data_IF_113774918808
#
_entry.id   IF_113774918808
#
_cell.length_a   1.000
_cell.length_b   1.000
_cell.length_c   1.000
_cell.angle_alpha   90.00
_cell.angle_beta   90.00
_cell.angle_gamma   90.00
#
_symmetry.space_group_name_H-M   'P 1'
#
loop_
_entity.id
_entity.type
_entity.pdbx_description
1 polymer ?
#
# COMPACT_ATOMS: atom_id res chain seq x y z
N UNK A 1 -7.90 -6.76 0.45
CA UNK A 1 -7.29 -7.14 2.10
C UNK A 1 -5.58 -7.01 1.95
N UNK A 2 -5.12 -6.57 2.90
CA UNK A 2 -3.63 -7.00 2.65
C UNK A 2 -3.25 -8.21 3.05
N UNK A 3 -2.18 -8.69 3.00
CA UNK A 3 -1.95 -10.00 3.54
C UNK A 3 -1.29 -10.00 4.68
N UNK A 4 -0.40 -8.53 5.27
CA UNK A 4 0.19 -8.71 6.73
C UNK A 4 -1.34 -9.13 7.89
N UNK A 5 -0.35 -9.68 8.56
CA UNK A 5 -1.14 -10.05 9.86
C UNK A 5 -1.85 -11.33 9.74
N UNK A 6 -3.29 -11.20 9.29
CA UNK A 6 -4.58 -11.91 9.23
C UNK A 6 -4.98 -13.11 8.09
N UNK A 7 -4.01 -12.78 7.23
CA UNK A 7 -3.93 -13.34 5.99
C UNK A 7 -2.55 -13.97 5.62
N UNK A 8 -1.40 -13.69 6.17
CA UNK A 8 0.16 -14.12 6.35
C UNK A 8 0.38 -15.53 5.96
N UNK A 9 -0.07 -16.33 6.82
CA UNK A 9 -0.15 -17.98 6.39
C UNK A 9 -0.92 -18.44 5.34
N UNK A 10 -1.60 -17.77 4.79
CA UNK A 10 -2.42 -18.46 3.59
C UNK A 10 -1.86 -18.56 2.04
N UNK A 11 -1.82 -19.52 1.53
CA UNK A 11 -1.30 -19.71 -0.02
C UNK A 11 -2.07 -19.21 -0.88
N UNK A 12 -2.13 -18.81 -2.47
CA UNK A 12 -2.83 -18.24 -3.05
C UNK A 12 -4.39 -18.38 -2.99
N UNK A 13 -4.17 -19.40 -3.60
CA UNK A 13 -5.74 -20.49 -3.50
C UNK A 13 -6.68 -20.28 -2.32
N UNK A 14 -6.01 -20.17 -1.36
CA UNK A 14 -6.89 -20.57 -0.12
C UNK A 14 -7.54 -18.74 0.61
N UNK A 15 -6.47 -17.49 0.25
CA UNK A 15 -7.00 -16.27 -0.06
C UNK A 15 -7.69 -16.17 -0.70
N UNK A 16 -7.77 -16.64 -2.37
CA UNK A 16 -8.70 -16.49 -3.61
C UNK A 16 -9.89 -16.80 -2.38
N UNK A 17 -10.10 -18.32 -2.19
CA UNK A 17 -11.20 -18.40 -1.94
C UNK A 17 -11.96 -18.04 -0.53
N UNK A 18 -11.12 -17.39 0.39
CA UNK A 18 -11.49 -17.33 1.89
C UNK A 18 -12.14 -15.55 1.84
N UNK A 19 -11.81 -14.98 0.66
CA UNK A 19 -12.25 -13.36 0.32
C UNK A 19 -13.27 -13.60 -0.46
N UNK A 20 -13.58 -14.49 -1.35
CA UNK A 20 -14.75 -14.96 -2.07
C UNK A 20 -16.01 -15.18 -0.94
N UNK A 21 -15.17 -16.35 -0.48
CA UNK A 21 -16.65 -16.55 0.96
C UNK A 21 -17.11 -15.70 1.56
N UNK A 22 -15.75 -14.54 1.90
CA UNK A 22 -16.48 -13.11 3.21
C UNK A 22 -17.20 -12.36 2.32
N UNK A 23 -16.68 -12.05 0.89
CA UNK A 23 -17.54 -11.70 0.05
C UNK A 23 -17.76 -9.65 0.36
N UNK A 24 -17.61 -9.17 -0.66
CA UNK A 24 -17.24 -7.80 -0.54
C UNK A 24 -16.08 -7.61 -0.79
N UNK A 25 -14.63 -8.15 -0.76
CA UNK A 25 -13.89 -8.25 -1.10
C UNK A 25 -13.76 -8.65 -2.33
N UNK A 26 -12.79 -7.53 -2.79
CA UNK A 26 -12.20 -7.61 -4.50
C UNK A 26 -11.52 -7.04 -4.87
N UNK A 27 -9.93 -7.59 -3.82
CA UNK A 27 -9.01 -7.15 -4.00
C UNK A 27 -8.07 -7.48 -3.06
N UNK A 28 -6.32 -7.70 -3.56
CA UNK A 28 -5.96 -8.31 -2.60
C UNK A 28 -4.09 -7.80 -2.69
N UNK A 29 -3.58 -7.06 -2.20
CA UNK A 29 -2.13 -6.68 -1.90
C UNK A 29 -1.70 -8.19 -1.14
N UNK A 30 -0.80 -8.54 -1.73
CA UNK A 30 0.33 -9.48 -0.96
C UNK A 30 1.49 -8.75 -1.07
N UNK A 31 1.72 -9.27 0.54
CA UNK A 31 3.00 -8.44 1.15
C UNK A 31 4.01 -9.67 1.30
N UNK A 32 4.95 -9.07 0.72
CA UNK A 32 6.76 -10.05 0.34
C UNK A 32 6.68 -10.75 1.91
N UNK A 33 7.40 -11.90 1.84
CA UNK A 33 8.24 -12.93 2.43
C UNK A 33 6.82 -13.62 3.59
N UNK A 34 5.25 -13.78 2.88
CA UNK A 34 4.42 -14.74 3.13
C UNK A 34 4.02 -16.04 2.75
N UNK A 35 3.09 -16.87 3.44
CA UNK A 35 3.07 -17.83 3.01
C UNK A 35 2.65 -18.22 1.45
N UNK A 36 1.95 -17.18 0.72
CA UNK A 36 1.94 -17.14 -0.57
C UNK A 36 3.11 -17.28 -1.38
N UNK A 37 4.54 -17.20 -0.71
CA UNK A 37 5.09 -17.27 -1.90
C UNK A 37 5.49 -16.58 -3.22
N UNK A 38 4.42 -15.56 -3.63
CA UNK A 38 4.60 -15.26 -4.64
C UNK A 38 6.06 -13.83 -4.56
N UNK A 39 7.01 -13.78 -5.12
CA UNK A 39 8.51 -13.54 -5.06
C UNK A 39 9.20 -13.02 -6.31
N UNK A 40 9.98 -12.25 -6.40
CA UNK A 40 10.54 -11.69 -7.18
C UNK A 40 11.19 -12.68 -8.09
N UNK A 41 12.03 -13.57 -7.11
CA UNK A 41 12.63 -15.12 -8.19
C UNK A 41 11.66 -16.45 -8.13
N UNK A 42 10.33 -16.36 -8.11
CA UNK A 42 9.54 -16.91 -8.60
C UNK A 42 9.91 -17.40 -10.58
N UNK A 43 9.86 -18.42 -11.18
CA UNK A 43 9.73 -18.47 -12.27
C UNK A 43 8.66 -18.02 -13.19
N UNK A 44 9.03 -17.52 -14.37
CA UNK A 44 7.77 -16.94 -15.45
C UNK A 44 6.64 -17.63 -15.79
N UNK A 45 7.08 -19.32 -15.65
CA UNK A 45 5.99 -20.22 -15.39
C UNK A 45 4.63 -19.88 -14.13
N UNK A 46 5.23 -19.81 -13.21
CA UNK A 46 4.45 -19.25 -11.84
C UNK A 46 4.08 -18.12 -11.91
N UNK A 47 4.94 -17.19 -12.00
CA UNK A 47 4.07 -15.78 -12.79
C UNK A 47 2.82 -15.91 -13.60
N UNK A 48 2.98 -16.43 -14.61
CA UNK A 48 1.60 -16.81 -15.07
C UNK A 48 0.97 -17.79 -14.55
N UNK A 49 0.90 -18.68 -13.97
CA UNK A 49 0.33 -19.78 -13.00
C UNK A 49 -0.44 -18.48 -11.95
N UNK A 50 0.00 -17.21 -11.47
CA UNK A 50 -0.46 -16.69 -10.19
C UNK A 50 -1.32 -15.90 -10.84
N UNK A 51 -0.91 -15.42 -12.00
CA UNK A 51 -1.98 -14.10 -12.87
C UNK A 51 -2.79 -14.71 -13.69
N UNK A 52 -3.55 -15.98 -13.64
CA UNK A 52 -4.58 -16.63 -14.16
C UNK A 52 -5.58 -17.56 -13.29
N UNK A 53 -4.76 -17.34 -11.90
CA UNK A 53 -5.52 -17.51 -11.05
C UNK A 53 -6.44 -16.50 -10.33
N UNK A 54 -5.70 -15.52 -10.50
CA UNK A 54 -6.65 -14.01 -10.25
C UNK A 54 -7.17 -13.46 -11.24
N UNK A 55 -7.16 -14.00 -12.54
CA UNK A 55 -7.96 -14.00 -13.87
C UNK A 55 -9.12 -14.58 -13.60
N UNK A 56 -9.00 -15.37 -13.26
CA UNK A 56 -10.60 -16.83 -12.73
C UNK A 56 -10.96 -16.33 -11.46
N UNK A 57 -10.74 -15.40 -11.07
CA UNK A 57 -11.37 -14.99 -9.70
C UNK A 57 -12.00 -13.66 -9.57
N UNK A 58 -12.66 -13.79 -9.03
CA UNK A 58 -14.06 -12.49 -8.38
C UNK A 58 -12.26 -11.36 -7.33
N UNK A 59 -11.19 -11.87 -6.86
CA UNK A 59 -10.34 -10.88 -6.09
C UNK A 59 -9.35 -10.51 -7.51
N UNK A 60 -9.25 -9.92 -7.50
CA UNK A 60 -7.79 -8.47 -8.26
C UNK A 60 -6.33 -8.74 -6.78
N UNK A 61 -5.63 -9.15 -8.13
CA UNK A 61 -4.16 -8.84 -7.59
C UNK A 61 -3.85 -7.23 -7.51
N UNK A 62 -3.90 -6.68 -6.44
CA UNK A 62 -4.02 -5.00 -6.68
C UNK A 62 -2.80 -4.84 -6.72
N UNK A 63 -1.39 -4.97 -6.01
CA UNK A 63 -0.77 -4.99 -5.53
C UNK A 63 0.57 -5.20 -4.96
N UNK A 64 2.40 -5.36 -5.28
CA UNK A 64 2.70 -6.07 -3.82
C UNK A 64 3.06 -5.32 -2.88
N UNK A 65 3.11 -5.28 -1.44
CA UNK A 65 3.23 -4.92 -0.54
C UNK A 65 4.69 -5.23 -0.60
N UNK A 66 5.46 -4.40 -0.46
CA UNK A 66 7.38 -4.63 -0.22
C UNK A 66 8.51 -3.80 0.94
N UNK A 67 9.14 -4.01 0.80
CA UNK A 67 9.70 -3.63 1.85
C UNK A 67 11.01 -2.79 1.61
N UNK A 68 10.86 -2.10 0.37
CA UNK A 68 12.08 -1.12 -0.23
C UNK A 68 11.96 -0.08 0.37
N UNK A 69 12.82 0.34 0.63
CA UNK A 69 13.09 1.93 1.81
C UNK A 69 14.57 2.42 0.93
N UNK A 70 14.06 4.27 0.96
CA UNK A 70 14.68 4.79 0.42
C UNK A 70 14.78 6.03 1.42
N UNK A 71 15.25 5.60 2.60
CA UNK A 71 15.69 6.97 3.43
C UNK A 71 17.23 6.54 3.91
N UNK A 72 17.99 5.69 3.38
CA UNK A 72 19.36 5.62 3.56
C UNK A 72 20.09 6.92 3.10
N UNK A 73 21.47 7.14 4.19
CA UNK A 73 22.13 8.26 3.39
C UNK A 73 23.20 7.72 2.79
N UNK A 74 23.06 6.53 2.61
CA UNK A 74 24.42 5.25 1.81
C UNK A 74 23.57 5.51 0.20
N UNK A 75 23.65 5.92 -0.28
CA UNK A 75 23.96 5.81 -2.04
C UNK A 75 24.22 4.53 -2.65
N UNK A 76 24.72 3.38 -2.25
CA UNK A 76 24.95 2.05 -2.29
C UNK A 76 23.38 1.32 -2.08
N UNK A 77 22.98 1.64 -0.50
CA UNK A 77 22.11 0.75 -0.26
C UNK A 77 20.61 1.38 -0.70
N UNK A 78 20.49 2.54 -0.91
CA UNK A 78 19.48 3.08 -1.84
C UNK A 78 19.56 2.56 -3.43
N UNK A 79 20.27 2.20 -3.64
CA UNK A 79 20.23 1.90 -5.61
C UNK A 79 20.21 0.49 -5.07
N UNK A 80 20.31 -0.44 -4.41
CA UNK A 80 20.40 -1.55 -4.28
C UNK A 80 18.59 -1.77 -3.57
N UNK A 81 18.26 -1.05 -3.15
CA UNK A 81 16.63 -1.12 -2.53
C UNK A 81 15.88 -0.33 -4.42
N UNK A 82 16.60 -0.16 -4.85
CA UNK A 82 15.62 0.69 -5.83
C UNK A 82 15.65 -0.79 -7.05
N UNK A 83 16.99 -1.10 -7.25
CA UNK A 83 17.13 -2.80 -7.88
C UNK A 83 16.10 -3.75 -7.25
N UNK A 84 16.10 -3.87 -6.25
CA UNK A 84 15.09 -4.68 -5.56
C UNK A 84 13.88 -4.80 -5.93
N UNK A 85 13.26 -2.59 -6.06
CA UNK A 85 11.99 -2.41 -6.64
C UNK A 85 11.80 -2.70 -7.94
N UNK A 86 12.86 -2.62 -8.52
CA UNK A 86 12.50 -2.80 -10.33
C UNK A 86 12.06 -4.74 -10.35
N UNK A 87 12.72 -5.25 -9.74
CA UNK A 87 12.26 -7.02 -9.47
C UNK A 87 10.45 -6.76 -8.70
N UNK A 88 10.29 -6.45 -8.12
CA UNK A 88 8.85 -6.04 -7.56
C UNK A 88 8.19 -5.42 -8.84
N UNK A 89 8.71 -4.74 -9.63
CA UNK A 89 7.91 -3.92 -10.65
C UNK A 89 7.65 -5.04 -11.62
N UNK A 90 8.53 -5.85 -12.16
CA UNK A 90 8.93 -7.23 -13.08
C UNK A 90 7.61 -8.03 -12.87
N UNK A 91 7.76 -8.59 -11.53
CA UNK A 91 6.78 -9.25 -10.85
C UNK A 91 5.48 -8.63 -10.58
N UNK A 92 4.98 -7.33 -10.78
CA UNK A 92 3.68 -6.81 -11.09
C UNK A 92 3.30 -6.75 -12.51
N UNK A 93 4.09 -6.26 -13.11
CA UNK A 93 3.75 -6.57 -14.54
C UNK A 93 3.50 -8.23 -14.99
N UNK A 94 3.94 -8.76 -14.87
CA UNK A 94 4.18 -10.09 -15.10
C UNK A 94 2.54 -10.80 -14.52
N UNK A 95 2.11 -10.32 -13.43
CA UNK A 95 1.24 -11.31 -12.56
C UNK A 95 0.19 -10.27 -12.67
N UNK A 96 -0.14 -9.20 -13.65
CA UNK A 96 -1.41 -8.35 -13.73
C UNK A 96 -1.21 -7.23 -12.64
N UNK A 97 -0.88 -7.12 -11.38
CA UNK A 97 -1.00 -6.46 -10.50
C UNK A 97 -0.93 -4.78 -11.27
N UNK A 98 -1.43 -4.08 -10.63
CA UNK A 98 -1.65 -2.45 -10.55
C UNK A 98 -0.26 -1.51 -10.07
N UNK A 99 0.73 -2.24 -9.23
CA UNK A 99 1.30 -1.02 -8.49
C UNK A 99 2.18 -1.99 -7.94
N UNK A 100 3.17 -1.63 -7.11
CA UNK A 100 3.67 -1.98 -5.66
C UNK A 100 3.58 -0.66 -4.57
N UNK A 101 4.00 -1.17 -3.60
CA UNK A 101 4.15 -0.44 -2.19
C UNK A 101 5.29 -0.37 -1.66
N UNK A 102 5.83 0.92 -1.35
CA UNK A 102 7.28 1.08 -1.39
C UNK A 102 7.30 2.04 0.26
N UNK A 103 7.95 2.04 1.06
CA UNK A 103 8.33 2.90 2.42
C UNK A 103 8.92 4.13 2.66
N UNK A 104 8.89 5.37 3.07
CA UNK A 104 10.07 6.07 3.09
C UNK A 104 10.54 5.77 4.48
N UNK A 105 10.15 5.45 5.55
CA UNK A 105 9.96 4.73 6.91
C UNK A 105 10.70 5.36 8.39
N UNK A 106 11.59 6.36 7.56
CA UNK A 106 12.35 7.35 8.45
C UNK A 106 12.90 8.32 8.17
N UNK A 107 13.46 9.59 9.23
CA UNK A 107 14.25 10.80 8.93
C UNK A 107 15.95 10.47 10.11
N UNK A 108 16.61 9.97 8.98
CA UNK A 108 18.03 9.36 10.40
C UNK A 108 18.40 11.00 10.58
N UNK A 109 18.93 10.87 11.90
CA UNK A 109 19.35 12.18 12.70
C UNK A 109 20.69 12.48 12.45
N UNK A 110 21.88 12.00 11.00
CA UNK A 110 22.74 12.09 11.03
C UNK A 110 22.83 13.00 9.60
N UNK A 111 21.77 13.29 9.11
CA UNK A 111 21.85 13.72 7.53
C UNK A 111 20.33 15.01 7.75
N UNK A 112 20.61 16.18 7.52
CA UNK A 112 19.57 16.86 7.46
C UNK A 112 18.28 16.43 6.45
N UNK A 113 17.15 16.58 7.72
CA UNK A 113 15.74 15.76 6.60
C UNK A 113 15.33 16.18 5.37
N UNK A 114 15.36 17.59 4.72
CA UNK A 114 15.32 17.86 3.52
C UNK A 114 16.39 17.31 2.34
N UNK A 115 17.48 16.63 2.63
CA UNK A 115 18.37 15.60 2.34
C UNK A 115 17.74 14.55 1.67
N UNK A 116 17.39 13.81 2.84
CA UNK A 116 16.76 12.31 3.01
C UNK A 116 15.16 12.26 2.42
N UNK A 117 14.23 13.68 2.45
CA UNK A 117 12.97 13.80 1.40
C UNK A 117 13.90 13.72 -0.05
N UNK A 118 14.58 14.29 -0.11
CA UNK A 118 15.16 14.56 -1.62
C UNK A 118 15.92 12.95 -2.37
N UNK A 119 16.49 12.36 -1.16
CA UNK A 119 16.96 11.21 -1.66
C UNK A 119 15.49 10.18 -1.88
N UNK A 120 14.64 10.01 -0.95
CA UNK A 120 13.67 9.38 -1.27
C UNK A 120 12.77 9.36 -2.68
N UNK A 121 12.33 10.56 -2.74
CA UNK A 121 11.69 11.17 -4.07
C UNK A 121 12.84 11.20 -4.98
N UNK A 122 14.45 10.98 -5.17
CA UNK A 122 14.75 10.82 -6.18
C UNK A 122 15.09 9.12 -6.99
N UNK A 123 14.61 8.37 -5.68
CA UNK A 123 14.47 7.02 -5.78
C UNK A 123 13.14 6.50 -5.81
N UNK A 124 12.37 7.18 -5.51
CA UNK A 124 10.84 6.82 -6.17
C UNK A 124 10.80 7.31 -7.72
N UNK A 125 11.28 8.30 -8.33
CA UNK A 125 11.45 8.57 -9.45
C UNK A 125 11.85 7.76 -10.53
N UNK A 126 13.15 7.28 -9.72
CA UNK A 126 13.92 6.25 -10.48
C UNK A 126 13.18 5.34 -10.92
N UNK A 127 12.13 4.47 -9.88
CA UNK A 127 11.33 3.33 -9.77
C UNK A 127 9.97 3.94 -10.80
N UNK A 128 9.42 5.00 -10.38
CA UNK A 128 8.55 4.96 -11.21
C UNK A 128 8.83 5.37 -12.16
N UNK A 129 9.68 5.67 -13.17
CA UNK A 129 10.50 5.86 -14.56
C UNK A 129 10.31 4.05 -15.46
N UNK A 130 10.79 3.36 -14.43
CA UNK A 130 10.97 2.40 -14.70
C UNK A 130 9.51 1.13 -14.69
N UNK A 131 8.54 1.39 -14.30
CA UNK A 131 7.41 1.35 -13.42
C UNK A 131 6.38 1.71 -14.89
N UNK A 132 6.62 2.76 -15.35
CA UNK A 132 5.61 3.50 -16.29
C UNK A 132 5.90 3.01 -17.43
N UNK A 133 6.96 2.61 -17.81
CA UNK A 133 7.33 1.41 -18.99
C UNK A 133 6.85 0.00 -19.00
N UNK A 134 6.25 -0.17 -17.86
CA UNK A 134 5.27 -1.67 -17.42
C UNK A 134 4.26 -1.13 -17.30
N UNK A 135 3.34 -0.09 -17.01
CA UNK A 135 2.01 0.27 -16.38
C UNK A 135 1.87 0.14 -15.24
N UNK A 136 3.27 0.18 -14.31
CA UNK A 136 3.06 -0.57 -12.46
C UNK A 136 3.43 0.66 -12.16
N UNK A 137 2.64 1.54 -11.59
CA UNK A 137 2.06 2.30 -10.09
C UNK A 137 3.40 2.12 -9.43
N UNK A 138 3.97 3.12 -8.84
CA UNK A 138 5.04 3.17 -7.07
C UNK A 138 4.05 3.94 -6.11
N UNK A 139 3.55 3.03 -4.99
CA UNK A 139 2.74 3.92 -4.42
C UNK A 139 3.73 4.08 -2.60
N UNK A 140 4.24 5.52 -2.43
CA UNK A 140 4.89 5.33 -1.04
C UNK A 140 3.70 5.50 -0.11
N UNK A 141 3.99 4.69 0.72
CA UNK A 141 3.23 4.29 2.21
C UNK A 141 2.77 5.77 3.20
N UNK A 142 2.46 6.35 3.97
CA UNK A 142 2.79 7.14 4.38
C UNK A 142 2.84 6.64 6.03
N UNK A 143 4.05 6.02 6.05
CA UNK A 143 5.00 5.24 7.25
C UNK A 143 5.71 5.57 7.86
N UNK A 144 6.45 4.89 8.98
CA UNK A 144 7.17 5.27 9.42
C UNK A 144 7.61 6.41 10.40
N UNK A 145 9.07 6.25 11.14
CA UNK A 145 9.10 7.44 12.06
C UNK A 145 9.81 8.57 11.54
N UNK A 146 8.75 9.66 11.72
CA UNK A 146 8.85 11.01 11.12
C UNK A 146 8.29 10.77 10.03
N UNK A 147 8.30 9.62 8.96
CA UNK A 147 7.93 9.95 7.78
C UNK A 147 6.54 9.77 7.58
N UNK A 148 5.84 9.41 8.43
CA UNK A 148 4.30 8.99 8.77
C UNK A 148 3.48 10.62 9.20
N UNK A 149 4.08 11.67 9.17
CA UNK A 149 3.45 12.97 8.76
C UNK A 149 3.62 13.43 7.07
N UNK A 150 2.14 13.46 7.28
CA UNK A 150 1.28 14.00 5.73
C UNK A 150 2.05 15.01 5.13
N UNK A 151 2.61 15.86 5.73
CA UNK A 151 3.45 17.15 5.10
C UNK A 151 5.13 16.36 4.53
N UNK A 152 5.30 15.50 5.17
CA UNK A 152 6.72 14.99 4.67
C UNK A 152 6.46 14.05 3.51
N UNK A 153 5.30 13.65 3.35
CA UNK A 153 5.06 12.72 2.42
C UNK A 153 4.61 13.31 0.98
N UNK A 154 4.05 14.43 1.54
CA UNK A 154 3.40 15.41 0.22
C UNK A 154 4.92 15.57 -0.35
N UNK A 155 5.80 16.52 0.24
CA UNK A 155 6.89 17.20 0.03
C UNK A 155 7.53 15.81 -1.04
N UNK A 156 7.55 14.51 -0.09
CA UNK A 156 8.46 13.66 -1.40
C UNK A 156 8.04 13.33 -2.42
N UNK A 157 6.61 13.66 -2.73
CA UNK A 157 5.85 13.02 -4.20
C UNK A 157 5.89 14.09 -4.73
N UNK A 158 5.92 15.65 -4.31
CA UNK A 158 6.17 16.70 -4.83
C UNK A 158 7.31 16.79 -5.98
N UNK A 159 8.43 16.16 -4.74
CA UNK A 159 9.63 16.21 -5.51
C UNK A 159 9.66 15.28 -6.40
N UNK A 160 8.97 13.89 -6.22
CA UNK A 160 9.50 12.43 -6.93
C UNK A 160 8.82 13.35 -8.54
N UNK A 161 7.66 13.86 -8.47
CA UNK A 161 6.76 14.54 -9.52
C UNK A 161 7.08 13.42 -10.88
N UNK A 162 6.84 12.55 -10.51
CA UNK A 162 6.40 11.71 -11.68
C UNK A 162 4.67 10.94 -11.77
N UNK A 163 3.96 10.76 -12.79
CA UNK A 163 2.93 10.12 -12.42
C UNK A 163 2.73 8.88 -12.28
N UNK A 164 2.87 8.42 -12.52
CA UNK A 164 3.41 6.88 -11.82
C UNK A 164 3.92 7.07 -10.48
N UNK A 165 3.98 8.16 -9.49
CA UNK A 165 4.29 7.96 -8.65
C UNK A 165 2.96 8.36 -7.57
N UNK A 166 3.18 7.97 -6.80
CA UNK A 166 1.41 8.22 -5.77
C UNK A 166 1.98 7.95 -4.58
N UNK A 167 0.58 8.03 -3.67
CA UNK A 167 0.92 7.51 -2.19
C UNK A 167 -0.25 6.84 -1.87
N UNK A 168 0.13 5.64 -0.92
CA UNK A 168 -0.77 4.79 0.31
C UNK A 168 -0.92 5.83 1.24
N UNK A 169 -2.64 6.24 1.35
CA UNK A 169 -2.73 6.53 2.35
C UNK A 169 -2.94 5.47 3.80
N UNK A 170 -2.12 5.55 4.78
CA UNK A 170 -1.86 4.53 5.78
C UNK A 170 -2.64 5.17 7.09
N UNK A 171 -3.91 4.64 7.14
CA UNK A 171 -4.94 5.38 8.43
C UNK A 171 -4.00 5.11 10.03
N UNK A 172 -3.00 6.50 10.03
CA UNK A 172 -2.34 6.63 10.97
C UNK A 172 -3.32 7.77 12.02
N UNK A 173 -3.21 7.24 13.09
CA UNK A 173 -4.23 7.20 14.34
C UNK A 173 -3.26 8.99 15.07
N UNK A 174 -2.12 8.94 14.50
CA UNK A 174 -1.13 10.29 15.39
C UNK A 174 -1.38 11.50 15.05
N UNK A 175 -1.68 12.36 15.86
CA UNK A 175 -1.74 14.04 15.83
C UNK A 175 -0.99 14.44 14.22
N UNK A 176 -0.11 14.08 13.75
CA UNK A 176 0.28 14.70 12.22
C UNK A 176 -1.00 14.09 11.27
N UNK A 177 -1.72 13.17 11.32
CA UNK A 177 -2.69 13.12 10.63
C UNK A 177 -3.87 13.24 11.31
N UNK A 178 -4.66 12.93 12.52
CA UNK A 178 -5.33 13.47 13.01
C UNK A 178 -5.63 14.57 13.90
N UNK A 179 -6.13 15.59 13.42
CA UNK A 179 -5.67 17.08 13.91
C UNK A 179 -7.19 17.00 14.48
N UNK A 180 -7.22 17.65 15.55
CA UNK A 180 -8.47 17.88 16.41
C UNK A 180 -9.91 16.66 16.29
N UNK A 181 -9.92 15.60 15.76
CA UNK A 181 -9.97 14.13 15.66
C UNK A 181 -10.52 14.32 14.19
N UNK A 182 -10.32 15.24 13.20
CA UNK A 182 -10.71 14.87 11.91
C UNK A 182 -9.21 14.58 10.97
N UNK A 183 -9.67 14.12 10.20
CA UNK A 183 -8.50 13.87 9.03
C UNK A 183 -8.17 14.42 7.64
N UNK A 184 -9.41 15.68 7.54
CA UNK A 184 -9.64 16.31 6.34
C UNK A 184 -8.47 17.01 6.07
N UNK A 185 -7.70 17.73 7.30
CA UNK A 185 -6.52 18.59 6.46
C UNK A 185 -5.63 17.55 5.93
N UNK A 186 -5.06 16.46 6.29
CA UNK A 186 -4.03 15.53 5.96
C UNK A 186 -4.70 15.32 4.46
N UNK A 187 -6.00 14.79 4.56
CA UNK A 187 -6.40 14.31 3.17
C UNK A 187 -6.45 15.33 2.22
N UNK A 188 -6.75 16.60 2.07
CA UNK A 188 -6.95 17.39 1.13
C UNK A 188 -5.36 17.82 0.78
N UNK A 189 -4.39 17.82 1.73
CA UNK A 189 -3.32 17.51 1.57
C UNK A 189 -2.27 16.53 0.47
N UNK A 190 -3.14 15.74 0.97
CA UNK A 190 -2.53 14.33 0.01
C UNK A 190 -3.68 13.89 -1.30
N UNK A 191 -4.68 14.18 -1.21
CA UNK A 191 -5.75 13.99 -2.12
C UNK A 191 -4.98 14.03 -3.58
N UNK A 192 -3.99 14.95 -3.89
CA UNK A 192 -3.77 14.92 -5.81
C UNK A 192 -2.93 13.69 -5.80
N UNK A 193 -2.34 12.60 -4.87
CA UNK A 193 -1.47 11.66 -4.89
C UNK A 193 -1.65 10.59 -4.49
N UNK A 194 -3.44 10.43 -3.90
CA UNK A 194 -3.65 9.00 -3.37
C UNK A 194 -4.09 7.83 -4.31
N UNK A 195 -3.68 7.02 -4.15
CA UNK A 195 -3.65 5.77 -5.58
C UNK A 195 -4.02 4.61 -4.48
N UNK A 196 -3.85 4.63 -3.38
CA UNK A 196 -3.91 3.05 -2.78
C UNK A 196 -4.22 3.88 -1.16
N UNK A 197 -5.63 2.74 -0.49
CA UNK A 197 -5.26 3.30 1.14
C UNK A 197 -5.54 2.17 1.71
N UNK A 198 -4.34 1.69 3.05
CA UNK A 198 -4.87 0.76 4.21
C UNK A 198 -5.86 1.28 4.84
N UNK A 199 -6.68 0.15 5.09
CA UNK A 199 -7.80 0.42 5.88
C UNK A 199 -7.34 -0.13 7.59
N UNK A 200 -7.03 0.42 8.53
CA UNK A 200 -6.61 -0.49 10.00
C UNK A 200 -7.74 -1.08 10.59
N UNK A 201 -7.78 -0.99 11.72
CA UNK A 201 -8.44 -2.11 12.88
C UNK A 201 -9.93 -0.55 12.66
N UNK A 202 -10.63 -0.99 12.13
CA UNK A 202 -11.80 -0.36 11.96
C UNK A 202 -13.06 0.13 13.57
N UNK A 203 -12.34 -0.37 14.58
CA UNK A 203 -13.22 -0.32 16.06
C UNK A 203 -11.93 0.73 16.80
N UNK A 204 -10.85 1.07 16.35
CA UNK A 204 -10.19 2.30 16.88
C UNK A 204 -11.21 3.64 16.75
N UNK A 205 -10.51 4.44 17.47
CA UNK A 205 -11.17 5.56 17.53
C UNK A 205 -10.88 6.64 16.29
N UNK A 206 -9.86 6.18 15.40
CA UNK A 206 -10.29 6.95 14.01
C UNK A 206 -11.21 7.15 13.61
N UNK A 207 -11.32 8.02 12.81
CA UNK A 207 -12.58 9.46 11.91
C UNK A 207 -13.18 8.21 11.01
N UNK A 208 -13.32 6.87 10.92
CA UNK A 208 -13.61 6.48 9.78
C UNK A 208 -14.57 6.73 8.89
N UNK A 209 -15.99 7.42 9.40
CA UNK A 209 -16.92 8.09 8.30
C UNK A 209 -16.52 9.13 7.84
N UNK A 210 -15.38 10.02 8.29
CA UNK A 210 -14.98 11.16 7.79
C UNK A 210 -14.25 10.83 6.75
N UNK A 211 -13.35 9.40 6.96
CA UNK A 211 -12.51 9.63 5.76
C UNK A 211 -13.28 8.80 4.60
N UNK A 212 -14.13 7.55 5.02
CA UNK A 212 -14.87 7.29 3.93
C UNK A 212 -15.85 8.52 2.95
N UNK A 213 -16.29 9.54 4.04
CA UNK A 213 -16.84 10.87 2.89
C UNK A 213 -16.02 11.38 2.38
N UNK A 214 -14.94 11.49 2.76
CA UNK A 214 -14.06 12.11 2.18
C UNK A 214 -13.27 11.44 0.71
N UNK A 215 -12.94 9.95 0.71
CA UNK A 215 -13.37 8.94 -0.20
C UNK A 215 -14.04 9.19 -1.20
N UNK A 216 -15.30 9.39 -0.99
CA UNK A 216 -16.66 9.76 -2.09
C UNK A 216 -16.42 11.20 -2.68
N UNK A 217 -16.33 12.05 -1.87
CA UNK A 217 -16.37 12.70 -2.40
C UNK A 217 -15.48 13.51 -2.84
N UNK A 218 -14.04 12.72 -3.12
CA UNK A 218 -12.43 13.04 -3.74
C UNK A 218 -13.32 12.14 -5.14
N UNK A 219 -14.56 10.98 -5.49
CA UNK A 219 -14.78 10.42 -6.30
C UNK A 219 -13.36 9.47 -6.56
N UNK A 220 -12.90 8.94 -5.41
CA UNK A 220 -11.89 7.77 -5.34
C UNK A 220 -12.24 6.49 -5.81
N UNK A 221 -11.72 5.99 -7.03
CA UNK A 221 -12.91 4.67 -7.38
C UNK A 221 -11.64 3.42 -7.50
N UNK A 222 -10.41 3.56 -7.15
CA UNK A 222 -9.70 2.46 -6.09
C UNK A 222 -9.62 1.95 -4.84
N UNK A 223 -8.92 1.20 -4.79
CA UNK A 223 -8.90 -0.31 -3.51
C UNK A 223 -9.15 0.59 -2.23
N UNK A 224 -9.56 0.61 -0.81
CA UNK A 224 -9.05 0.62 -0.63
C UNK A 224 -9.15 -1.04 0.49
N UNK A 225 -8.04 -1.13 1.31
CA UNK A 225 -7.34 -2.65 1.56
C UNK A 225 -7.57 -2.42 2.92
N UNK A 226 -8.16 -3.65 3.45
CA UNK A 226 -7.75 -3.59 5.40
C UNK A 226 -6.34 -4.18 5.41
N UNK A 227 -5.91 -3.36 6.31
CA UNK A 227 -4.25 -4.03 7.20
C UNK A 227 -4.89 -3.83 8.68
N UNK A 228 -5.15 -4.87 8.79
CA UNK A 228 -5.56 -5.31 10.88
C UNK A 228 -4.65 -5.84 11.35
N UNK A 229 -4.87 -5.86 12.81
CA UNK A 229 -3.93 -6.97 13.36
C UNK A 229 -4.30 -8.51 13.19
N UNK A 230 -3.26 -9.26 13.52
CA UNK A 230 -3.77 -10.62 13.95
C UNK A 230 -4.56 -10.99 14.65
N UNK A 231 -5.34 -12.27 13.97
CA UNK A 231 -6.55 -12.83 14.64
C UNK A 231 -6.38 -14.42 14.64
N UNK A 232 -6.82 -15.21 15.65
CA UNK A 232 -6.97 -16.32 15.88
C UNK A 232 -7.87 -17.26 15.32
N UNK A 233 -8.68 -16.12 14.74
CA UNK A 233 -10.16 -16.49 13.96
C UNK A 233 -10.46 -15.48 12.75
N UNK A 234 -9.24 -15.95 11.62
CA UNK A 234 -9.85 -15.01 10.39
C UNK A 234 -10.87 -14.91 9.58
N UNK A 235 -11.47 -16.18 9.26
CA UNK A 235 -12.57 -15.95 8.64
C UNK A 235 -13.69 -15.53 9.22
N UNK A 236 -13.85 -15.48 10.23
CA UNK A 236 -15.10 -15.00 11.42
C UNK A 236 -14.52 -13.02 11.13
N UNK A 237 -13.39 -12.88 11.25
CA UNK A 237 -12.91 -11.60 11.35
C UNK A 237 -12.83 -10.86 10.21
N UNK A 238 -12.32 -11.57 9.05
CA UNK A 238 -13.00 -11.01 7.52
C UNK A 238 -14.82 -10.79 7.84
N UNK A 239 -15.39 -11.27 8.21
CA UNK A 239 -16.99 -10.83 8.04
C UNK A 239 -17.35 -10.63 8.63
N UNK A 240 -16.85 -9.93 10.04
CA UNK A 240 -16.99 -8.86 10.91
C UNK A 240 -16.57 -7.43 10.63
N UNK A 241 -15.41 -7.15 10.26
CA UNK A 241 -14.78 -6.43 9.55
C UNK A 241 -15.27 -5.99 7.89
N UNK A 242 -15.76 -6.85 7.01
CA UNK A 242 -16.64 -6.28 6.19
C UNK A 242 -18.14 -5.77 6.41
N UNK A 243 -18.70 -6.22 7.83
CA UNK A 243 -20.07 -5.74 8.10
C UNK A 243 -20.24 -4.21 8.70
N UNK A 244 -19.01 -4.24 9.39
CA UNK A 244 -17.80 -2.96 10.20
C UNK A 244 -17.40 -1.75 9.15
N UNK A 245 -17.07 -1.85 7.73
CA UNK A 245 -16.86 -1.39 7.24
C UNK A 245 -17.87 -0.99 6.22
N UNK A 246 -18.97 -1.90 5.73
CA UNK A 246 -20.19 -1.29 5.35
C UNK A 246 -20.90 -0.02 5.83
N UNK A 247 -20.69 -0.63 7.46
CA UNK A 247 -21.61 0.58 8.14
C UNK A 247 -21.43 1.73 8.24
N UNK A 248 -20.11 1.48 8.48
CA UNK A 248 -18.85 3.09 8.57
C UNK A 248 -18.85 3.58 7.30
N UNK A 249 -18.89 3.12 6.28
CA UNK A 249 -19.23 3.59 4.40
C UNK A 249 -20.13 3.73 3.99
N UNK A 250 -21.35 3.68 5.00
CA UNK A 250 -22.88 4.29 4.61
C UNK A 250 -22.62 5.71 4.30
N UNK A 251 -23.46 6.35 3.33
CA UNK A 251 -23.63 7.68 2.90
C UNK A 251 -24.45 8.38 4.34
#
# INVERSE_FOLDING_TARGET
AVTYNVLKDWDVETIIAKLEEAGTFEGVELRTTHAHRVEPDISAEERTRVRRRFERSKIRLVCFGTTCEFHSPDAAVRKQQVETGRKFVDLAHDTGALGIKVRPNALPKEVPPETTIRHIAESMRELADYGAGRGIEIWLEVHGRDTSDPKICAEIVRQAKHEYAGLCWNSNPGPQEVVNGSVKASFELLRPWIKHVHINELANDYPWRELFTLLRQARYDRYTMMEAQESKEPERFLRWYRALWRELNRP
#
